data_IF_786715030287
#
_entry.id   IF_786715030287
#
_cell.length_a   1.000
_cell.length_b   1.000
_cell.length_c   1.000
_cell.angle_alpha   90.00
_cell.angle_beta   90.00
_cell.angle_gamma   90.00
#
_symmetry.space_group_name_H-M   'P 1'
#
loop_
_entity.id
_entity.type
_entity.pdbx_description
1 polymer ?
#
# COMPACT_ATOMS: atom_id res chain seq x y z
N UNK A 1 22.33 -36.09 1.68
CA UNK A 1 21.82 -35.62 2.77
C UNK A 1 22.34 -33.59 2.69
N UNK A 2 22.44 -33.31 1.39
CA UNK A 2 22.65 -32.08 0.98
C UNK A 2 21.49 -31.31 0.11
N UNK A 3 20.50 -31.46 0.11
CA UNK A 3 19.38 -31.30 -0.61
C UNK A 3 18.48 -30.04 -0.24
N UNK A 4 18.74 -29.94 1.54
CA UNK A 4 17.89 -28.88 2.09
C UNK A 4 18.45 -27.39 2.14
N UNK A 5 19.61 -27.08 1.92
CA UNK A 5 20.06 -25.69 2.04
C UNK A 5 19.56 -24.75 1.36
N UNK A 6 19.44 -25.41 0.04
CA UNK A 6 18.96 -24.47 -1.18
C UNK A 6 17.41 -24.01 -1.00
N UNK A 7 17.45 -24.84 -0.71
CA UNK A 7 15.39 -24.49 -0.60
C UNK A 7 15.20 -23.18 0.72
N UNK A 8 16.08 -24.00 1.74
CA UNK A 8 15.73 -22.68 2.99
C UNK A 8 16.33 -21.15 2.58
N UNK A 9 17.74 -21.37 2.05
CA UNK A 9 18.37 -19.80 1.26
C UNK A 9 17.58 -19.52 0.33
N UNK A 10 16.54 -20.27 -0.67
CA UNK A 10 15.66 -18.80 -1.51
C UNK A 10 14.26 -18.97 -0.81
N UNK A 11 13.73 -19.66 0.19
CA UNK A 11 12.95 -19.26 1.39
C UNK A 11 13.57 -17.70 1.88
N UNK A 12 14.60 -17.63 2.03
CA UNK A 12 14.80 -16.59 2.80
C UNK A 12 15.19 -15.42 2.02
N UNK A 13 15.61 -15.61 0.75
CA UNK A 13 15.87 -14.44 -0.38
C UNK A 13 14.46 -13.99 -0.55
N UNK A 14 13.53 -14.81 -0.93
CA UNK A 14 12.00 -14.36 -1.04
C UNK A 14 11.44 -13.47 -0.05
N UNK A 15 11.38 -14.10 1.02
CA UNK A 15 11.01 -13.24 2.01
C UNK A 15 11.50 -11.78 2.22
N UNK A 16 12.95 -11.89 2.38
CA UNK A 16 13.35 -10.32 2.18
C UNK A 16 13.28 -9.77 0.82
N UNK A 17 12.78 -9.69 -0.13
CA UNK A 17 13.00 -9.21 -1.46
C UNK A 17 11.26 -8.99 -1.49
N UNK A 18 10.55 -9.80 -0.63
CA UNK A 18 9.04 -9.37 0.03
C UNK A 18 8.51 -8.29 0.91
N UNK A 19 9.48 -8.36 1.86
CA UNK A 19 9.08 -7.54 3.03
C UNK A 19 10.10 -5.75 2.68
N UNK A 20 10.92 -5.93 1.11
CA UNK A 20 11.46 -4.74 1.14
C UNK A 20 10.36 -3.96 0.23
N UNK A 21 9.83 -4.97 -0.46
CA UNK A 21 9.24 -3.99 -1.37
C UNK A 21 7.71 -3.84 -1.09
N UNK A 22 7.49 -4.80 -0.05
CA UNK A 22 6.16 -4.26 0.78
C UNK A 22 6.13 -3.32 1.69
N UNK A 23 7.22 -3.07 2.45
CA UNK A 23 7.91 -1.76 3.49
C UNK A 23 7.88 -0.44 2.45
N UNK A 24 7.99 -1.18 1.60
CA UNK A 24 7.93 0.30 0.23
C UNK A 24 7.04 1.24 0.02
N UNK A 25 6.11 0.04 -0.52
CA UNK A 25 4.80 0.08 -0.93
C UNK A 25 4.17 0.32 0.25
N UNK A 26 4.25 0.25 1.24
CA UNK A 26 3.45 0.51 2.34
C UNK A 26 3.71 2.23 2.96
N UNK A 27 5.29 2.70 3.02
CA UNK A 27 5.82 3.81 2.70
C UNK A 27 5.44 4.62 1.75
N UNK A 28 5.18 4.45 0.91
CA UNK A 28 4.35 5.30 -0.32
C UNK A 28 2.85 5.45 -0.45
N UNK A 29 2.17 4.55 0.22
CA UNK A 29 0.81 4.78 0.30
C UNK A 29 0.61 5.70 1.54
N UNK A 30 1.73 5.33 2.80
CA UNK A 30 1.37 6.10 4.04
C UNK A 30 1.57 7.62 3.30
N UNK A 31 2.66 8.00 2.54
CA UNK A 31 3.04 9.34 2.26
C UNK A 31 1.38 9.85 1.14
N UNK A 32 1.19 9.06 0.46
CA UNK A 32 -0.01 9.58 -0.61
C UNK A 32 -1.22 10.00 0.29
N UNK A 33 -1.88 8.35 1.33
CA UNK A 33 -2.78 8.85 1.83
C UNK A 33 -2.87 9.95 2.84
N UNK A 34 -1.89 10.90 3.37
CA UNK A 34 -1.37 11.51 4.17
C UNK A 34 -1.36 12.62 3.45
N UNK A 35 -0.97 12.81 2.27
CA UNK A 35 -1.03 14.15 1.78
C UNK A 35 -2.67 14.40 1.15
N UNK A 36 -3.51 13.14 0.66
CA UNK A 36 -4.65 13.28 0.55
C UNK A 36 -5.73 13.69 1.39
N UNK A 37 -5.30 13.06 2.79
CA UNK A 37 -6.36 13.46 3.80
C UNK A 37 -5.72 14.78 4.27
N UNK A 38 -4.75 15.56 4.34
CA UNK A 38 -4.13 16.51 4.53
C UNK A 38 -5.29 17.53 3.78
N UNK A 39 -5.30 17.53 2.26
CA UNK A 39 -6.25 18.04 1.36
C UNK A 39 -7.49 18.05 1.41
N UNK A 40 -8.33 16.84 2.54
CA UNK A 40 -9.63 16.65 2.07
C UNK A 40 -10.02 17.63 3.88
N UNK A 41 -8.92 17.74 4.51
CA UNK A 41 -8.98 18.17 5.71
C UNK A 41 -9.40 19.69 5.26
N UNK A 42 -8.14 20.53 3.94
CA UNK A 42 -8.03 21.69 3.92
C UNK A 42 -9.95 22.30 3.30
N UNK A 43 -10.12 21.21 2.33
CA UNK A 43 -11.14 21.84 1.67
C UNK A 43 -12.49 21.36 2.35
N UNK A 44 -12.57 20.71 3.31
CA UNK A 44 -13.71 20.54 4.15
C UNK A 44 -13.74 21.72 5.26
N UNK A 45 -12.22 22.62 5.64
CA UNK A 45 -12.28 23.85 6.50
C UNK A 45 -12.56 25.38 5.77
N UNK A 46 -12.92 25.09 4.25
CA UNK A 46 -13.81 26.05 3.18
C UNK A 46 -15.26 26.05 3.63
N UNK A 47 -15.38 25.11 4.29
CA UNK A 47 -16.93 24.65 4.44
C UNK A 47 -17.54 24.99 5.74
N UNK A 48 -16.13 25.38 6.67
CA UNK A 48 -16.35 25.56 7.97
C UNK A 48 -16.98 27.13 8.10
N UNK A 49 -18.57 27.23 8.46
CA UNK A 49 -19.43 28.75 8.86
C UNK A 49 -20.58 28.43 8.40
N UNK A 50 -21.02 27.66 7.68
CA UNK A 50 -22.16 27.51 7.57
C UNK A 50 -22.98 26.32 7.57
N UNK A 51 -22.33 25.70 8.62
CA UNK A 51 -22.94 23.91 8.59
C UNK A 51 -21.98 23.26 9.28
N UNK A 52 -20.63 23.23 9.27
CA UNK A 52 -19.97 22.25 10.03
C UNK A 52 -18.82 22.38 11.06
N UNK A 53 -18.86 21.38 12.16
CA UNK A 53 -17.74 21.99 13.18
C UNK A 53 -16.74 21.04 12.86
N UNK A 54 -15.13 21.58 13.02
CA UNK A 54 -14.04 20.79 12.93
C UNK A 54 -13.74 19.66 13.25
N UNK A 55 -14.58 19.25 14.21
CA UNK A 55 -14.46 17.74 14.90
C UNK A 55 -15.57 16.92 14.07
N UNK A 56 -16.64 17.26 13.35
CA UNK A 56 -17.37 16.76 12.49
C UNK A 56 -16.38 16.58 10.74
N UNK A 57 -15.66 17.72 10.25
CA UNK A 57 -14.45 17.16 9.21
C UNK A 57 -13.41 16.29 9.61
N UNK A 58 -12.78 16.15 10.72
CA UNK A 58 -12.13 15.04 11.46
C UNK A 58 -12.79 13.77 11.39
N UNK A 59 -13.52 13.65 11.62
CA UNK A 59 -14.50 12.16 11.72
C UNK A 59 -15.02 11.70 10.74
N UNK A 60 -14.88 13.09 9.56
CA UNK A 60 -15.54 12.13 7.96
C UNK A 60 -14.15 12.18 7.46
N UNK A 61 -13.53 12.82 7.49
CA UNK A 61 -12.11 12.45 7.36
C UNK A 61 -11.55 10.94 7.35
N UNK A 62 -11.67 10.54 8.82
CA UNK A 62 -11.45 9.63 9.52
C UNK A 62 -11.70 8.40 8.78
N UNK A 63 -13.58 8.59 8.69
CA UNK A 63 -14.22 7.56 8.25
C UNK A 63 -13.85 7.11 6.85
N UNK A 64 -13.32 8.40 6.11
CA UNK A 64 -13.36 8.30 4.57
C UNK A 64 -11.80 7.70 4.03
N UNK A 65 -10.95 7.20 4.99
CA UNK A 65 -9.56 6.69 5.14
C UNK A 65 -10.09 5.48 4.26
N UNK A 66 -10.39 5.02 5.02
CA UNK A 66 -10.14 2.98 4.03
C UNK A 66 -10.52 3.32 2.78
N UNK A 67 -11.64 4.23 2.30
CA UNK A 67 -11.79 4.20 0.95
C UNK A 67 -10.87 4.42 0.09
N UNK A 68 -10.03 5.65 1.08
CA UNK A 68 -8.89 6.38 0.26
C UNK A 68 -7.95 5.64 0.14
N UNK A 69 -7.41 4.40 0.79
CA UNK A 69 -6.34 4.00 0.82
C UNK A 69 -6.63 2.70 -0.38
N UNK A 70 -7.67 2.26 -0.39
CA UNK A 70 -8.36 1.26 -1.39
C UNK A 70 -8.04 2.10 -2.83
N UNK A 71 -8.31 3.26 -2.53
CA UNK A 71 -8.07 4.01 -4.07
C UNK A 71 -6.36 4.38 -4.45
N UNK A 72 -6.22 4.68 -3.58
CA UNK A 72 -4.62 4.96 -3.63
C UNK A 72 -3.65 3.07 -3.62
N UNK A 73 -4.15 2.06 -3.53
CA UNK A 73 -3.50 0.84 -3.57
C UNK A 73 -2.91 0.47 -5.44
N UNK A 74 -3.90 0.66 -6.37
CA UNK A 74 -2.92 0.59 -7.57
C UNK A 74 -1.50 1.52 -7.79
N UNK A 75 -1.87 2.66 -7.41
CA UNK A 75 -0.66 3.63 -7.49
C UNK A 75 0.41 3.29 -6.85
N UNK A 76 -0.19 3.60 -5.62
CA UNK A 76 1.27 3.00 -4.17
C UNK A 76 1.89 1.78 -4.72
N UNK A 77 1.28 0.94 -4.99
CA UNK A 77 1.72 -0.39 -5.79
C UNK A 77 2.70 -0.02 -6.68
N UNK A 78 2.72 0.75 -7.63
CA UNK A 78 3.11 0.59 -8.87
C UNK A 78 4.46 1.86 -8.40
N UNK A 79 4.19 2.64 -7.42
CA UNK A 79 5.18 3.32 -7.47
C UNK A 79 6.40 2.79 -6.00
N UNK A 80 5.77 2.19 -5.34
CA UNK A 80 6.55 1.43 -4.24
C UNK A 80 7.13 0.16 -4.92
N UNK A 81 6.68 -0.89 -5.37
CA UNK A 81 7.25 -1.90 -6.09
C UNK A 81 8.52 -0.71 -7.33
N UNK A 82 8.64 0.10 -7.70
CA UNK A 82 9.94 0.57 -8.65
C UNK A 82 10.96 1.41 -7.17
N UNK A 83 10.26 1.44 -6.52
CA UNK A 83 11.11 2.41 -5.39
C UNK A 83 11.71 1.32 -4.59
N UNK A 84 11.32 0.14 -4.22
CA UNK A 84 11.72 -1.34 -3.50
C UNK A 84 12.74 -1.84 -4.25
N UNK A 85 11.95 -2.11 -5.68
CA UNK A 85 13.50 -2.44 -6.70
C UNK A 85 14.45 -1.62 -7.00
N UNK A 86 14.67 -0.10 -7.00
CA UNK A 86 15.57 0.68 -6.95
C UNK A 86 16.74 0.65 -5.49
N UNK A 87 15.34 0.17 -4.62
CA UNK A 87 16.78 0.04 -3.38
C UNK A 87 17.54 -0.98 -3.22
N UNK A 88 16.69 -2.39 -4.11
CA UNK A 88 17.81 -3.15 -4.11
C UNK A 88 18.37 -3.53 -4.94
N UNK A 89 18.29 -3.06 -6.07
CA UNK A 89 19.32 -2.80 -7.15
C UNK A 89 20.39 -1.64 -6.80
N UNK A 90 19.97 -0.87 -6.59
CA UNK A 90 21.04 0.33 -6.21
C UNK A 90 22.34 0.23 -4.63
N UNK A 91 21.49 -0.79 -3.63
CA UNK A 91 22.59 -1.85 -3.12
C UNK A 91 23.34 -3.31 -3.53
N UNK A 92 22.94 -3.46 -5.08
CA UNK A 92 23.79 -4.56 -5.36
C UNK A 92 22.97 -5.90 -5.12
N UNK A 93 22.22 -5.66 -4.53
CA UNK A 93 21.34 -7.03 -4.07
C UNK A 93 21.14 -7.70 -5.12
N UNK A 94 20.15 -7.34 -5.76
CA UNK A 94 19.62 -7.85 -7.22
C UNK A 94 21.01 -8.62 -8.46
N UNK A 95 22.20 -8.23 -8.24
CA UNK A 95 23.17 -8.34 -8.73
C UNK A 95 23.84 -9.86 -8.08
N UNK A 96 23.98 -9.63 -6.97
CA UNK A 96 24.35 -10.96 -5.71
C UNK A 96 23.17 -11.55 -6.24
N UNK A 97 21.93 -11.72 -6.36
CA UNK A 97 20.82 -12.71 -6.10
C UNK A 97 21.24 -13.02 -7.46
N UNK A 98 21.63 -12.58 -8.90
CA UNK A 98 21.61 -13.32 -10.23
C UNK A 98 23.02 -13.94 -10.00
N UNK A 99 23.94 -13.39 -9.78
CA UNK A 99 24.68 -14.13 -9.72
C UNK A 99 25.05 -15.36 -8.68
N UNK A 100 23.95 -15.62 -7.96
CA UNK A 100 23.80 -16.91 -7.06
C UNK A 100 22.73 -17.59 -7.95
N UNK A 101 22.94 -17.37 -9.38
CA UNK A 101 21.97 -18.42 -9.81
C UNK A 101 20.07 -18.27 -10.05
N UNK A 102 20.01 -17.17 -9.42
CA UNK A 102 18.42 -16.39 -9.55
C UNK A 102 18.41 -16.27 -10.62
N UNK A 103 16.85 -16.52 -11.63
CA UNK A 103 16.68 -15.92 -12.47
C UNK A 103 16.02 -14.39 -12.09
N UNK A 104 16.15 -13.69 -13.53
CA UNK A 104 15.19 -12.68 -13.33
C UNK A 104 13.46 -13.27 -13.35
N UNK A 105 13.11 -13.88 -13.69
CA UNK A 105 11.82 -14.25 -13.90
C UNK A 105 11.57 -14.75 -12.50
N UNK A 106 12.23 -15.26 -11.36
CA UNK A 106 11.93 -16.08 -10.55
C UNK A 106 12.01 -14.39 -9.30
N UNK A 107 12.83 -13.77 -9.67
CA UNK A 107 12.54 -12.47 -9.28
C UNK A 107 11.43 -11.40 -8.92
N UNK A 108 11.05 -11.72 -10.83
CA UNK A 108 9.51 -11.11 -10.91
C UNK A 108 8.84 -11.50 -9.96
N UNK A 109 8.83 -13.04 -9.79
CA UNK A 109 7.72 -13.60 -9.26
C UNK A 109 7.93 -13.31 -7.59
N UNK A 110 8.66 -13.14 -7.45
CA UNK A 110 9.12 -12.97 -5.66
C UNK A 110 8.37 -11.05 -5.79
N UNK A 111 8.32 -10.06 -6.56
CA UNK A 111 7.84 -9.03 -6.33
C UNK A 111 6.50 -9.28 -6.40
N UNK A 112 5.70 -9.96 -7.46
CA UNK A 112 4.34 -9.97 -7.81
C UNK A 112 3.29 -10.37 -6.74
N UNK A 113 4.14 -11.67 -5.51
CA UNK A 113 3.17 -11.87 -4.41
C UNK A 113 2.68 -10.61 -3.68
N UNK A 114 3.48 -9.81 -3.72
CA UNK A 114 3.16 -9.21 -2.27
C UNK A 114 2.16 -8.18 -2.89
N UNK A 115 2.21 -7.69 -4.34
CA UNK A 115 1.24 -6.87 -5.30
C UNK A 115 -0.17 -7.74 -5.39
N UNK A 116 -0.31 -9.41 -5.67
CA UNK A 116 -1.28 -9.87 -5.26
C UNK A 116 -2.24 -9.91 -4.27
N UNK A 117 -1.20 -9.86 -3.26
CA UNK A 117 -2.15 -9.94 -1.60
C UNK A 117 -2.45 -8.23 -1.26
N UNK A 118 -1.93 -7.24 -2.22
CA UNK A 118 -2.37 -6.24 -1.45
C UNK A 118 -3.67 -6.13 -2.53
N UNK A 119 -3.56 -6.13 -4.19
CA UNK A 119 -4.79 -6.53 -4.59
C UNK A 119 -6.06 -7.15 -4.39
N UNK A 120 -5.78 -8.37 -3.16
CA UNK A 120 -6.57 -9.09 -2.80
C UNK A 120 -7.04 -8.49 -1.46
N UNK A 121 -6.81 -8.13 -0.96
CA UNK A 121 -6.71 -7.01 0.49
C UNK A 121 -7.59 -5.79 -0.09
N UNK A 122 -7.07 -5.36 -0.79
CA UNK A 122 -7.61 -4.32 -1.30
C UNK A 122 -9.05 -4.35 -1.98
N UNK A 123 -9.32 -5.55 -2.79
CA UNK A 123 -10.56 -5.99 -3.14
C UNK A 123 -11.86 -6.20 -1.75
N UNK A 124 -11.29 -6.51 -1.20
CA UNK A 124 -11.81 -7.52 0.27
C UNK A 124 -12.22 -5.61 0.86
N UNK A 125 -11.20 -5.06 0.94
CA UNK A 125 -11.72 -3.36 1.71
C UNK A 125 -12.78 -2.96 0.65
N UNK A 126 -12.76 -3.03 -0.66
CA UNK A 126 -13.14 -2.02 -1.18
C UNK A 126 -14.96 -3.02 -1.16
N UNK A 127 -15.09 -4.46 -1.22
CA UNK A 127 -16.26 -5.13 -1.04
C UNK A 127 -16.96 -4.95 0.46
N UNK A 128 -16.42 -5.29 1.32
CA UNK A 128 -16.99 -4.77 2.47
C UNK A 128 -16.59 -3.53 3.82
N UNK A 129 -16.04 -2.95 3.46
CA UNK A 129 -15.22 -1.63 4.30
C UNK A 129 -15.59 -0.76 3.51
N UNK A 130 -15.66 -0.46 2.42
CA UNK A 130 -15.78 0.87 1.35
C UNK A 130 -17.57 1.11 1.84
N UNK A 131 -18.47 0.21 1.32
CA UNK A 131 -19.73 0.34 1.45
C UNK A 131 -20.62 0.83 2.82
N UNK A 132 -20.12 0.65 3.52
CA UNK A 132 -20.25 0.74 5.11
C UNK A 132 -19.74 1.59 5.51
N UNK A 133 -18.67 2.62 5.13
CA UNK A 133 -18.03 3.70 5.52
C UNK A 133 -18.39 4.68 5.08
N UNK A 134 -18.81 4.42 3.94
CA UNK A 134 -19.50 5.82 2.84
C UNK A 134 -20.72 5.76 3.15
N UNK A 135 -21.45 5.14 3.52
CA UNK A 135 -22.83 5.07 3.97
C UNK A 135 -22.64 5.93 5.28
N UNK A 136 -22.41 5.57 6.24
CA UNK A 136 -22.02 6.42 7.58
C UNK A 136 -21.31 7.89 7.49
N UNK A 137 -21.07 8.10 6.37
CA UNK A 137 -20.42 9.73 5.76
C UNK A 137 -21.23 10.25 5.19
N UNK A 138 -22.10 9.88 4.23
CA UNK A 138 -23.33 10.37 3.34
C UNK A 138 -24.61 10.65 4.89
N UNK A 139 -24.81 10.03 5.51
CA UNK A 139 -25.67 10.09 6.61
C UNK A 139 -25.45 11.30 7.52
N UNK A 140 -24.34 11.40 7.54
CA UNK A 140 -23.62 12.64 8.76
C UNK A 140 -23.63 13.96 7.80
N UNK A 141 -23.90 14.36 6.19
CA UNK A 141 -23.43 15.31 5.42
C UNK A 141 -24.58 15.87 5.08
N UNK A 142 -25.67 14.67 5.05
CA UNK A 142 -27.54 15.28 4.90
C UNK A 142 -28.07 15.95 6.28
N UNK A 143 -27.20 15.86 7.35
CA UNK A 143 -27.89 16.56 8.60
C UNK A 143 -27.66 17.59 9.07
#
# INVERSE_FOLDING_TARGET
MKFNTGYQSMRRLSSYVMASVLSAIAMVLLVIVTLDAVGAVIDGVDDIGNKYTFSQVVIYVALTLPARIYEHIPMASLIGCLVGLGVLANNSELVVMRSAGVSLLRIVWFVSRPILMLIFLGALLGEFVVPYTDQYAESRRMV
#
